data_IF_980216589843
#
_entry.id   IF_980216589843
#
_cell.length_a   1.000
_cell.length_b   1.000
_cell.length_c   1.000
_cell.angle_alpha   90.00
_cell.angle_beta   90.00
_cell.angle_gamma   90.00
#
_symmetry.space_group_name_H-M   'P 1'
#
loop_
_entity.id
_entity.type
_entity.pdbx_description
1 polymer ?
#
# COMPACT_ATOMS: atom_id res chain seq x y z
N UNK A 1 45.96 51.68 -35.31
CA UNK A 1 44.49 51.19 -35.34
C UNK A 1 44.05 49.92 -35.64
N UNK A 2 43.55 49.13 -34.28
CA UNK A 2 43.42 48.19 -34.22
C UNK A 2 41.81 47.61 -34.07
N UNK A 3 41.52 46.94 -35.08
CA UNK A 3 40.36 46.36 -35.72
C UNK A 3 39.98 45.18 -35.02
N UNK A 4 38.73 45.45 -34.07
CA UNK A 4 38.56 44.38 -32.94
C UNK A 4 37.46 43.42 -33.77
N UNK A 5 37.56 42.13 -33.97
CA UNK A 5 36.69 41.26 -34.79
C UNK A 5 36.05 40.58 -33.60
N UNK A 6 35.08 40.90 -33.61
CA UNK A 6 33.69 40.21 -32.59
C UNK A 6 33.02 38.90 -33.62
N UNK A 7 33.78 38.29 -32.96
CA UNK A 7 32.88 36.72 -33.02
C UNK A 7 31.84 36.74 -32.67
N UNK A 8 30.70 36.92 -33.54
CA UNK A 8 29.41 36.73 -33.03
C UNK A 8 28.91 35.08 -32.86
N UNK A 9 29.34 34.64 -31.54
CA UNK A 9 28.84 32.98 -31.57
C UNK A 9 27.28 33.08 -31.89
N UNK A 10 26.64 32.47 -32.98
CA UNK A 10 25.24 31.69 -32.73
C UNK A 10 24.95 31.04 -32.61
N UNK A 11 24.84 30.58 -31.56
CA UNK A 11 24.47 29.46 -31.01
C UNK A 11 22.80 29.14 -31.88
N UNK A 12 23.13 28.52 -32.92
CA UNK A 12 22.45 27.55 -33.37
C UNK A 12 22.11 26.39 -32.38
N UNK A 13 20.70 26.58 -31.17
CA UNK A 13 19.97 25.64 -30.57
C UNK A 13 19.57 25.17 -32.06
N UNK A 14 20.35 23.82 -31.95
CA UNK A 14 19.25 22.77 -33.29
C UNK A 14 18.58 22.19 -32.08
N UNK A 15 17.15 21.97 -31.82
CA UNK A 15 16.38 21.23 -31.24
C UNK A 15 16.66 19.79 -32.50
N UNK A 16 17.15 19.25 -32.20
CA UNK A 16 16.97 17.75 -32.71
C UNK A 16 15.48 17.59 -31.66
N UNK A 17 14.94 17.09 -32.81
CA UNK A 17 13.81 16.29 -32.49
C UNK A 17 14.18 14.98 -31.59
N UNK A 18 14.23 14.92 -30.64
CA UNK A 18 14.36 13.61 -29.70
C UNK A 18 13.37 12.50 -30.62
N UNK A 19 13.95 11.63 -31.08
CA UNK A 19 13.21 10.41 -31.56
C UNK A 19 12.52 9.53 -30.62
N UNK A 20 11.53 9.86 -30.14
CA UNK A 20 10.16 9.60 -29.20
C UNK A 20 10.34 8.15 -29.70
N UNK A 21 10.69 7.37 -29.27
CA UNK A 21 10.14 5.81 -29.27
C UNK A 21 8.73 5.62 -29.59
N UNK A 22 7.99 4.70 -30.30
CA UNK A 22 6.52 4.46 -30.43
C UNK A 22 5.60 4.66 -29.56
N UNK A 23 6.37 4.14 -28.16
CA UNK A 23 5.92 3.29 -26.97
C UNK A 23 6.41 4.30 -25.93
N UNK A 24 7.12 5.73 -26.21
CA UNK A 24 7.81 6.17 -25.05
C UNK A 24 6.96 7.50 -24.24
N UNK A 25 7.10 7.15 -22.98
CA UNK A 25 6.22 8.06 -22.40
C UNK A 25 6.60 8.99 -21.91
N UNK A 26 7.97 8.84 -21.25
CA UNK A 26 8.98 9.66 -20.44
C UNK A 26 10.39 9.09 -20.81
N UNK A 27 10.82 10.80 -21.11
CA UNK A 27 12.49 10.26 -20.83
C UNK A 27 13.27 11.43 -19.79
N UNK A 28 14.07 10.24 -19.41
CA UNK A 28 14.88 10.08 -18.17
C UNK A 28 16.59 10.63 -18.78
N UNK A 29 16.61 11.90 -19.61
CA UNK A 29 18.50 12.22 -19.84
C UNK A 29 18.62 11.46 -20.96
N UNK A 30 17.52 11.51 -21.65
CA UNK A 30 17.43 10.64 -23.12
C UNK A 30 17.62 8.88 -23.20
N UNK A 31 16.78 8.58 -21.70
CA UNK A 31 16.67 7.39 -21.60
C UNK A 31 14.80 7.47 -21.70
N UNK A 32 14.90 6.41 -22.90
CA UNK A 32 12.72 6.42 -22.64
C UNK A 32 12.55 5.39 -21.54
N UNK A 33 11.51 5.42 -20.83
CA UNK A 33 10.55 4.64 -20.19
C UNK A 33 9.19 4.54 -21.05
N UNK A 34 8.97 2.97 -21.26
CA UNK A 34 7.79 3.15 -22.43
C UNK A 34 6.52 2.59 -21.74
N UNK A 35 5.47 2.65 -22.42
CA UNK A 35 4.47 2.65 -21.99
C UNK A 35 4.12 0.86 -21.48
N UNK A 36 5.18 0.07 -22.34
CA UNK A 36 4.62 -1.12 -22.19
C UNK A 36 5.54 -1.47 -20.39
N UNK A 37 6.71 -0.93 -19.98
CA UNK A 37 7.21 -0.97 -18.68
C UNK A 37 6.53 -0.70 -17.85
N UNK A 38 5.62 0.79 -17.76
CA UNK A 38 4.81 0.94 -16.96
C UNK A 38 3.39 -0.13 -16.87
N UNK A 39 2.55 -0.40 -17.75
CA UNK A 39 1.84 -1.43 -17.92
C UNK A 39 1.70 -2.59 -17.27
N UNK A 40 3.58 -3.02 -17.26
CA UNK A 40 3.89 -4.43 -16.72
C UNK A 40 3.66 -4.58 -15.10
N UNK A 41 4.15 -3.38 -14.27
CA UNK A 41 4.49 -2.85 -13.05
C UNK A 41 2.97 -2.46 -12.84
N UNK A 42 2.03 -1.95 -13.57
CA UNK A 42 0.83 -1.94 -13.03
C UNK A 42 -0.16 -3.50 -13.07
N UNK A 43 0.03 -4.78 -13.94
CA UNK A 43 -0.22 -5.40 -13.83
C UNK A 43 0.00 -6.44 -12.87
N UNK A 44 1.45 -6.44 -12.57
CA UNK A 44 2.23 -6.73 -11.57
C UNK A 44 1.30 -6.21 -10.12
N UNK A 45 0.85 -5.18 -9.79
CA UNK A 45 0.29 -4.78 -9.09
C UNK A 45 -1.34 -4.96 -8.96
N UNK A 46 -1.71 -5.04 -9.59
CA UNK A 46 -3.23 -5.94 -9.92
C UNK A 46 -3.00 -6.88 -9.33
N UNK A 47 -1.95 -8.17 -9.40
CA UNK A 47 -2.10 -9.65 -9.65
C UNK A 47 -1.66 -9.85 -8.16
N UNK A 48 -0.87 -8.64 -7.31
CA UNK A 48 -0.68 -8.47 -5.50
C UNK A 48 -2.48 -7.79 -4.98
N UNK A 49 -2.77 -7.24 -5.56
CA UNK A 49 -4.42 -7.28 -4.85
C UNK A 49 -5.28 -7.72 -5.50
N UNK A 50 -4.90 -8.61 -6.54
CA UNK A 50 -5.96 -9.35 -6.58
C UNK A 50 -5.99 -10.69 -5.10
N UNK A 51 -4.51 -10.92 -4.77
CA UNK A 51 -4.64 -11.80 -3.68
C UNK A 51 -4.86 -11.15 -2.43
N UNK A 52 -4.36 -10.01 -2.24
CA UNK A 52 -5.03 -9.19 -0.76
C UNK A 52 -6.00 -8.65 -0.76
N UNK A 53 -6.87 -8.21 -1.76
CA UNK A 53 -8.10 -7.35 -2.07
C UNK A 53 -8.82 -7.84 -3.28
N UNK A 54 -9.64 -8.95 -3.79
CA UNK A 54 -9.68 -9.65 -4.64
C UNK A 54 -10.81 -8.52 -5.42
N UNK A 55 -12.32 -8.17 -4.50
CA UNK A 55 -12.82 -7.17 -5.01
C UNK A 55 -11.75 -5.54 -5.76
N UNK A 56 -11.74 -5.19 -5.49
CA UNK A 56 -10.98 -4.03 -5.17
C UNK A 56 -9.68 -4.24 -6.72
N UNK A 57 -9.39 -5.17 -6.77
CA UNK A 57 -8.16 -5.60 -7.80
C UNK A 57 -9.16 -5.70 -9.04
N UNK A 58 -10.19 -6.21 -8.78
CA UNK A 58 -11.57 -5.67 -10.18
C UNK A 58 -11.75 -4.42 -10.58
N UNK A 59 -11.76 -3.27 -10.00
CA UNK A 59 -11.95 -2.05 -10.08
C UNK A 59 -10.90 -1.35 -11.31
N UNK A 60 -10.55 -0.52 -12.20
CA UNK A 60 -10.01 -0.26 -12.80
C UNK A 60 -8.74 0.81 -11.60
N UNK A 61 -7.33 0.06 -12.34
CA UNK A 61 -6.42 1.12 -11.47
C UNK A 61 -6.52 2.52 -11.33
N UNK A 62 -6.41 3.34 -10.57
CA UNK A 62 -6.61 4.70 -10.22
C UNK A 62 -5.18 5.23 -11.05
N UNK A 63 -5.62 6.72 -11.59
CA UNK A 63 -4.27 7.55 -12.19
C UNK A 63 -3.25 7.72 -11.26
N UNK A 64 -3.65 7.87 -10.37
CA UNK A 64 -2.61 8.16 -9.34
C UNK A 64 -1.78 7.04 -9.14
N UNK A 65 -1.83 5.87 -8.74
CA UNK A 65 -1.16 4.64 -8.64
C UNK A 65 -0.40 4.22 -10.18
N UNK A 66 -0.96 5.11 -11.30
CA UNK A 66 -0.18 4.83 -12.59
C UNK A 66 1.04 5.98 -12.42
N UNK A 67 0.64 7.01 -12.23
CA UNK A 67 1.22 8.32 -11.65
C UNK A 67 2.83 8.09 -10.84
N UNK A 68 2.19 7.41 -9.75
CA UNK A 68 3.45 6.84 -8.69
C UNK A 68 4.39 5.56 -9.63
N UNK A 69 3.71 4.85 -10.16
CA UNK A 69 4.41 3.75 -10.61
C UNK A 69 5.18 4.24 -11.73
N UNK A 70 4.85 5.34 -12.43
CA UNK A 70 6.26 6.13 -13.43
C UNK A 70 7.05 6.67 -12.44
N UNK A 71 6.69 7.66 -11.71
CA UNK A 71 7.72 7.67 -10.81
C UNK A 71 8.36 7.13 -10.03
N UNK A 72 8.70 5.65 -9.96
CA UNK A 72 8.94 4.74 -9.13
C UNK A 72 10.29 4.75 -10.35
N UNK A 73 9.64 4.27 -11.68
CA UNK A 73 10.30 3.56 -12.91
C UNK A 73 11.27 5.16 -12.81
N UNK A 74 11.02 5.95 -13.18
CA UNK A 74 11.98 7.86 -13.28
C UNK A 74 13.20 7.26 -12.00
N UNK A 75 12.77 7.21 -10.91
CA UNK A 75 13.75 7.29 -9.47
C UNK A 75 14.68 6.52 -10.00
N UNK A 76 13.86 4.86 -10.18
CA UNK A 76 15.27 3.72 -10.53
C UNK A 76 16.22 4.22 -11.95
N UNK A 77 14.87 4.63 -12.81
CA UNK A 77 16.59 5.21 -14.07
C UNK A 77 17.49 5.93 -13.45
N UNK A 78 17.23 7.06 -12.85
CA UNK A 78 17.90 7.83 -12.29
C UNK A 78 18.63 7.68 -11.53
N UNK A 79 18.45 6.40 -10.82
CA UNK A 79 19.90 5.50 -9.37
C UNK A 79 20.81 4.82 -10.15
N UNK A 80 20.01 4.35 -11.25
CA UNK A 80 20.77 3.29 -12.71
C UNK A 80 22.11 4.30 -12.95
N UNK A 81 21.43 5.44 -13.69
CA UNK A 81 22.47 6.41 -14.13
C UNK A 81 23.54 7.13 -13.40
N UNK A 82 23.11 6.91 -12.26
CA UNK A 82 24.14 7.85 -11.01
C UNK A 82 25.34 6.30 -10.54
N UNK A 83 24.61 5.20 -10.45
CA UNK A 83 25.53 3.87 -10.13
C UNK A 83 26.51 4.03 -11.54
N UNK A 84 25.65 3.95 -12.71
CA UNK A 84 26.82 3.79 -13.60
C UNK A 84 27.78 4.78 -13.92
N UNK A 85 27.62 6.14 -13.77
CA UNK A 85 28.17 7.08 -13.29
C UNK A 85 29.31 7.04 -12.47
N UNK A 86 29.29 6.56 -11.78
CA UNK A 86 29.88 6.39 -10.10
C UNK A 86 30.79 4.88 -10.15
N UNK A 87 30.52 4.30 -11.25
CA UNK A 87 31.51 2.80 -11.73
C UNK A 87 30.90 1.82 -10.57
N UNK A 88 29.59 2.27 -10.22
CA UNK A 88 29.28 0.78 -8.88
C UNK A 88 29.24 -0.08 -9.92
N UNK A 89 29.21 -1.79 -9.94
CA UNK A 89 29.39 -2.76 -9.52
C UNK A 89 28.15 -3.45 -8.65
N UNK A 90 27.66 -4.52 -9.49
CA UNK A 90 27.05 -5.44 -9.09
C UNK A 90 27.30 -6.79 -8.39
N UNK A 91 26.60 -7.07 -7.67
CA UNK A 91 27.55 -8.89 -6.88
C UNK A 91 26.65 -9.74 -7.89
N UNK A 92 27.70 -10.33 -8.55
CA UNK A 92 27.19 -11.61 -9.53
C UNK A 92 26.85 -12.88 -8.67
N UNK A 93 27.02 -13.14 -7.86
CA UNK A 93 26.51 -14.33 -6.94
C UNK A 93 25.27 -13.93 -6.81
N UNK A 94 24.34 -12.69 -6.17
CA UNK A 94 23.70 -12.43 -5.87
C UNK A 94 22.57 -12.85 -6.83
N UNK A 95 23.35 -12.36 -8.22
CA UNK A 95 22.65 -12.14 -9.52
C UNK A 95 22.02 -13.89 -9.63
N UNK A 96 23.30 -14.71 -9.80
CA UNK A 96 23.06 -16.11 -10.09
C UNK A 96 21.93 -16.96 -8.91
N UNK A 97 22.12 -16.07 -8.11
CA UNK A 97 21.40 -17.28 -6.59
C UNK A 97 19.87 -16.30 -6.61
N UNK A 98 19.82 -14.96 -6.93
CA UNK A 98 18.11 -14.05 -7.53
C UNK A 98 18.02 -15.10 -8.82
N UNK A 99 18.13 -15.25 -9.73
CA UNK A 99 17.73 -15.80 -10.68
C UNK A 99 17.34 -17.48 -10.60
N UNK A 100 18.18 -18.03 -9.70
CA UNK A 100 17.82 -19.39 -9.42
C UNK A 100 16.65 -19.23 -8.45
N UNK A 101 16.28 -18.22 -7.52
CA UNK A 101 14.72 -18.30 -6.58
C UNK A 101 14.01 -18.08 -7.41
N UNK A 102 14.07 -16.89 -8.77
CA UNK A 102 12.90 -16.66 -9.81
C UNK A 102 12.73 -18.15 -10.57
N UNK A 103 13.80 -18.65 -11.25
CA UNK A 103 13.56 -20.12 -11.92
C UNK A 103 13.02 -20.97 -10.90
N UNK A 104 13.08 -21.21 -9.65
CA UNK A 104 12.51 -22.38 -9.11
C UNK A 104 11.06 -22.15 -8.97
N UNK A 105 10.22 -20.64 -9.11
CA UNK A 105 8.67 -20.37 -8.98
C UNK A 105 7.80 -21.24 -10.26
N UNK A 106 8.84 -21.68 -11.53
CA UNK A 106 8.44 -22.53 -12.26
C UNK A 106 8.63 -24.18 -12.37
N UNK A 107 7.80 -24.75 -12.90
CA UNK A 107 7.77 -26.12 -13.12
C UNK A 107 9.10 -26.99 -13.62
N UNK A 108 9.73 -25.74 -14.44
CA UNK A 108 10.66 -26.34 -15.56
C UNK A 108 11.00 -25.17 -16.35
N UNK A 109 12.21 -25.21 -17.18
CA UNK A 109 12.69 -24.15 -18.12
C UNK A 109 11.93 -23.78 -19.04
N UNK A 110 11.30 -25.22 -20.04
CA UNK A 110 10.34 -24.74 -20.83
C UNK A 110 9.10 -24.02 -20.46
N UNK A 111 7.82 -23.95 -19.39
CA UNK A 111 7.29 -23.41 -18.69
C UNK A 111 7.43 -22.18 -18.36
N UNK A 112 9.04 -22.01 -17.81
CA UNK A 112 9.44 -20.20 -17.60
C UNK A 112 9.89 -19.93 -18.65
N UNK A 113 10.48 -20.28 -19.97
CA UNK A 113 10.48 -19.36 -21.08
C UNK A 113 9.03 -18.79 -21.89
N UNK A 114 7.84 -20.08 -21.80
CA UNK A 114 6.59 -19.75 -22.26
C UNK A 114 6.26 -18.42 -21.27
N UNK A 115 6.25 -18.54 -20.07
CA UNK A 115 5.61 -17.11 -19.04
C UNK A 115 6.63 -16.21 -19.52
N UNK A 116 7.54 -15.95 -19.31
CA UNK A 116 8.36 -14.85 -19.86
C UNK A 116 8.13 -14.20 -21.42
N UNK A 117 8.14 -15.41 -22.27
CA UNK A 117 7.35 -14.80 -23.53
C UNK A 117 6.01 -13.98 -23.73
N UNK A 118 5.15 -14.42 -23.04
CA UNK A 118 3.64 -13.80 -22.60
C UNK A 118 4.19 -12.78 -22.12
N UNK A 119 5.13 -12.37 -21.26
CA UNK A 119 5.53 -10.96 -20.50
C UNK A 119 5.98 -10.51 -21.62
N UNK A 120 6.66 -10.77 -22.97
CA UNK A 120 7.48 -10.03 -23.62
C UNK A 120 8.77 -9.62 -23.59
N UNK A 121 9.45 -10.84 -22.38
CA UNK A 121 10.70 -11.25 -21.41
C UNK A 121 11.48 -12.10 -22.42
N UNK A 122 12.59 -12.35 -21.91
CA UNK A 122 13.26 -13.35 -22.10
C UNK A 122 14.28 -13.53 -21.28
N UNK A 123 14.98 -14.48 -21.09
CA UNK A 123 16.03 -14.63 -20.06
C UNK A 123 16.93 -13.84 -20.05
N UNK A 124 17.95 -13.25 -21.01
CA UNK A 124 19.07 -12.53 -20.95
C UNK A 124 18.18 -10.80 -20.43
N UNK A 125 16.58 -10.57 -20.75
CA UNK A 125 16.04 -9.61 -20.21
C UNK A 125 16.31 -9.47 -18.97
N UNK A 126 15.75 -10.34 -18.07
CA UNK A 126 15.21 -10.95 -16.68
C UNK A 126 16.80 -10.67 -16.06
N UNK A 127 17.47 -11.29 -16.72
CA UNK A 127 18.86 -11.00 -15.83
C UNK A 127 19.92 -9.82 -15.92
N UNK A 128 18.87 -9.22 -16.83
CA UNK A 128 19.42 -7.55 -17.03
C UNK A 128 18.83 -6.67 -15.97
N UNK A 129 17.20 -6.40 -15.86
CA UNK A 129 16.74 -6.04 -15.01
C UNK A 129 17.25 -6.23 -13.08
N UNK A 130 17.50 -8.08 -13.38
CA UNK A 130 18.07 -8.27 -11.95
C UNK A 130 19.52 -7.79 -11.56
N UNK A 131 20.00 -7.74 -12.41
CA UNK A 131 21.59 -7.00 -12.46
C UNK A 131 21.55 -5.31 -12.32
N UNK A 132 20.53 -4.95 -13.35
CA UNK A 132 20.67 -3.13 -12.96
C UNK A 132 19.56 -3.35 -11.27
N UNK A 133 18.76 -3.71 -11.02
CA UNK A 133 18.49 -3.69 -9.31
C UNK A 133 19.10 -4.28 -8.74
N UNK A 134 20.41 -5.03 -8.42
CA UNK A 134 21.36 -5.04 -7.74
C UNK A 134 22.62 -4.12 -7.94
N UNK A 135 22.66 -3.00 -9.22
CA UNK A 135 23.54 -2.35 -8.99
C UNK A 135 23.06 -0.95 -8.60
N UNK A 136 21.65 -0.64 -8.39
CA UNK A 136 21.11 0.49 -7.41
C UNK A 136 21.09 0.08 -6.16
N UNK A 137 20.83 -1.47 -5.78
CA UNK A 137 21.16 -1.84 -4.40
C UNK A 137 22.32 -1.50 -3.66
N UNK A 138 23.59 -1.67 -4.70
CA UNK A 138 24.85 -1.45 -4.14
C UNK A 138 25.49 0.07 -4.03
N UNK A 139 24.73 0.90 -5.15
CA UNK A 139 24.66 2.32 -4.60
C UNK A 139 23.87 2.86 -3.58
N UNK A 140 22.86 2.19 -3.00
CA UNK A 140 22.10 2.70 -1.63
C UNK A 140 22.75 2.18 -0.91
N UNK A 141 23.43 0.88 -0.69
CA UNK A 141 24.32 1.08 0.13
C UNK A 141 25.94 1.36 0.55
N UNK A 142 26.27 2.01 -0.62
CA UNK A 142 27.48 2.73 -0.60
C UNK A 142 27.20 4.17 -0.12
N UNK A 143 25.69 4.73 -0.12
CA UNK A 143 25.30 5.83 0.29
C UNK A 143 24.82 5.84 1.69
N UNK A 144 23.83 5.21 2.08
CA UNK A 144 23.49 4.73 3.43
C UNK A 144 24.02 3.69 4.18
N UNK A 145 25.49 3.78 4.46
CA UNK A 145 25.94 3.12 5.40
C UNK A 145 25.41 3.09 6.50
N UNK A 146 25.07 1.94 7.57
CA UNK A 146 24.54 1.89 8.65
C UNK A 146 24.93 3.06 9.81
N UNK A 147 25.39 3.99 9.70
CA UNK A 147 25.74 5.06 10.39
C UNK A 147 25.02 6.26 11.08
N UNK A 148 23.69 5.64 10.61
CA UNK A 148 22.47 6.53 11.10
C UNK A 148 21.40 6.15 11.75
N UNK A 149 21.81 4.99 12.65
CA UNK A 149 20.63 4.30 13.39
C UNK A 149 19.81 5.30 14.49
N UNK A 150 18.73 5.25 14.71
CA UNK A 150 18.18 5.82 15.68
C UNK A 150 18.40 5.58 17.27
N UNK A 151 18.92 6.48 17.57
CA UNK A 151 19.88 6.40 19.39
C UNK A 151 18.33 6.40 20.01
N UNK A 152 18.69 5.25 21.26
CA UNK A 152 17.66 5.56 22.36
C UNK A 152 17.23 6.95 22.81
N UNK A 153 17.83 7.66 22.75
CA UNK A 153 17.10 9.27 23.22
C UNK A 153 16.22 9.82 21.50
N UNK A 154 16.28 9.09 20.26
CA UNK A 154 15.30 9.74 19.57
C UNK A 154 14.13 8.49 19.50
N UNK A 155 14.13 7.36 20.22
CA UNK A 155 13.53 6.08 20.25
C UNK A 155 12.55 7.04 21.80
N UNK A 156 12.78 7.42 22.61
CA UNK A 156 12.41 7.80 24.19
C UNK A 156 11.82 9.24 23.53
N UNK A 157 12.00 10.52 22.61
CA UNK A 157 11.51 11.50 22.23
C UNK A 157 10.03 11.06 21.09
N UNK A 158 10.34 10.43 20.66
CA UNK A 158 9.35 9.59 19.74
C UNK A 158 8.24 8.92 20.82
N UNK A 159 8.42 8.34 21.54
CA UNK A 159 7.62 7.63 22.70
C UNK A 159 6.29 8.58 23.51
N UNK A 160 7.48 9.44 23.95
CA UNK A 160 6.90 11.20 24.70
C UNK A 160 5.86 11.48 23.93
N UNK A 161 6.22 12.18 22.86
CA UNK A 161 5.66 12.41 21.57
C UNK A 161 4.44 12.20 21.01
N UNK A 162 3.95 10.51 21.28
CA UNK A 162 3.22 9.40 21.18
C UNK A 162 2.21 9.06 21.84
N UNK A 163 2.20 9.19 23.30
CA UNK A 163 1.92 8.92 23.95
C UNK A 163 0.33 8.05 23.95
N UNK A 164 -0.24 8.63 23.20
CA UNK A 164 -1.73 8.47 22.91
C UNK A 164 -1.58 7.13 22.06
N UNK A 165 -0.87 6.91 20.90
CA UNK A 165 -0.42 5.71 20.39
C UNK A 165 0.02 3.95 21.43
N UNK A 166 0.38 4.43 22.28
CA UNK A 166 0.94 3.64 23.51
C UNK A 166 0.04 3.12 24.48
N UNK A 167 -1.47 3.87 24.33
CA UNK A 167 -1.98 4.11 25.37
C UNK A 167 -3.09 2.85 25.92
N UNK A 168 -3.68 2.57 27.29
CA UNK A 168 -4.18 1.14 27.30
C UNK A 168 -5.33 1.57 26.36
N UNK A 169 -5.29 -0.14 25.39
CA UNK A 169 -6.21 -0.56 24.79
C UNK A 169 -7.40 -1.10 25.12
N UNK A 170 -8.62 -0.89 25.08
CA UNK A 170 -9.95 -1.01 25.52
C UNK A 170 -10.18 -2.44 24.12
N UNK A 171 -10.21 -3.56 24.13
CA UNK A 171 -10.84 -4.60 23.42
C UNK A 171 -12.05 -4.99 24.19
N UNK A 172 -13.26 -5.26 23.44
CA UNK A 172 -14.70 -5.98 23.63
C UNK A 172 -14.45 -7.36 22.66
N UNK A 173 -15.19 -8.25 23.45
CA UNK A 173 -16.09 -9.32 22.76
C UNK A 173 -17.16 -8.97 22.26
N UNK A 174 -18.34 -9.23 20.75
CA UNK A 174 -19.72 -9.36 21.10
C UNK A 174 -19.65 -10.83 20.51
N UNK A 175 -21.28 -10.54 20.12
CA UNK A 175 -22.30 -11.70 19.64
C UNK A 175 -23.27 -10.57 18.86
N UNK A 176 -23.24 -10.61 17.29
CA UNK A 176 -24.19 -10.35 16.73
C UNK A 176 -25.42 -11.16 16.13
N UNK A 177 -26.65 -10.32 16.23
CA UNK A 177 -27.90 -10.97 15.26
C UNK A 177 -28.25 -9.81 14.25
N UNK A 178 -27.79 -10.15 12.87
CA UNK A 178 -28.22 -9.42 11.78
C UNK A 178 -29.35 -9.60 11.12
N UNK A 179 -29.91 -8.26 10.60
CA UNK A 179 -31.38 -8.42 9.65
C UNK A 179 -30.63 -7.96 8.56
N UNK A 180 -30.77 -8.48 7.52
CA UNK A 180 -30.11 -8.04 5.99
C UNK A 180 -31.57 -6.96 6.06
N UNK A 181 -30.67 -5.28 5.17
CA UNK A 181 -31.60 -4.58 4.27
C UNK A 181 -30.92 -4.41 2.93
N UNK A 182 -31.33 -4.54 1.92
CA UNK A 182 -30.74 -4.39 1.07
C UNK A 182 -31.53 -3.18 0.16
N UNK A 183 -30.68 -2.88 -0.64
CA UNK A 183 -31.18 -1.09 -1.03
C UNK A 183 -32.31 -1.39 -2.24
N UNK A 184 -32.74 -2.32 -2.72
CA UNK A 184 -33.93 -2.73 -3.47
C UNK A 184 -35.29 -2.61 -2.38
N UNK A 185 -35.53 -3.53 -1.22
CA UNK A 185 -36.10 -3.56 -1.03
C UNK A 185 -37.32 -2.56 -0.51
N UNK A 186 -38.49 -2.84 -0.63
CA UNK A 186 -39.47 -1.31 -0.33
C UNK A 186 -39.64 -0.96 1.01
N UNK A 187 -40.35 -0.23 1.45
CA UNK A 187 -40.76 0.32 2.91
C UNK A 187 -41.19 -0.51 3.74
N UNK A 188 -42.46 -1.02 2.74
CA UNK A 188 -43.52 -2.07 3.54
C UNK A 188 -42.25 -3.16 3.90
N UNK A 189 -41.25 -4.00 2.88
CA UNK A 189 -40.32 -4.66 3.70
C UNK A 189 -39.28 -3.92 4.14
N UNK A 190 -38.68 -3.30 4.49
CA UNK A 190 -37.98 -3.10 5.90
C UNK A 190 -38.47 -2.95 6.95
N UNK A 191 -39.55 -1.79 6.41
CA UNK A 191 -40.44 -2.27 8.31
C UNK A 191 -40.57 -3.55 8.73
N UNK A 192 -41.22 -4.53 7.77
CA UNK A 192 -41.19 -6.25 7.91
C UNK A 192 -40.08 -6.36 9.02
N UNK A 193 -38.97 -6.13 8.16
CA UNK A 193 -37.47 -6.31 8.59
C UNK A 193 -37.29 -5.61 9.70
N UNK A 194 -37.57 -4.48 10.50
CA UNK A 194 -37.67 -3.75 11.70
C UNK A 194 -38.33 -4.37 12.97
N UNK A 195 -39.72 -5.37 11.92
CA UNK A 195 -40.87 -5.31 13.01
C UNK A 195 -40.21 -6.79 13.86
N UNK A 196 -39.65 -7.35 12.76
CA UNK A 196 -38.47 -8.81 12.96
C UNK A 196 -37.79 -8.50 14.51
N UNK A 197 -36.91 -7.55 13.63
CA UNK A 197 -35.89 -7.33 14.44
C UNK A 197 -36.30 -7.17 16.01
N UNK A 198 -37.23 -5.89 16.06
CA UNK A 198 -37.95 -6.07 17.32
C UNK A 198 -38.95 -7.41 18.34
N UNK A 199 -39.30 -8.04 17.39
CA UNK A 199 -39.97 -9.40 18.05
C UNK A 199 -38.65 -10.52 18.92
N UNK A 200 -37.59 -10.50 18.17
CA UNK A 200 -36.37 -10.77 18.48
C UNK A 200 -35.30 -10.31 19.80
N UNK A 201 -35.59 -9.19 19.39
CA UNK A 201 -35.36 -7.93 20.73
C UNK A 201 -35.60 -8.44 21.92
N UNK A 202 -37.35 -8.10 22.16
CA UNK A 202 -37.88 -8.54 23.27
C UNK A 202 -38.20 -10.16 23.48
N UNK A 203 -37.26 -11.27 22.76
CA UNK A 203 -37.32 -12.71 23.05
C UNK A 203 -36.26 -12.44 23.75
N UNK A 204 -35.20 -12.04 23.71
CA UNK A 204 -33.92 -11.37 24.17
C UNK A 204 -33.87 -11.20 25.60
N UNK A 205 -34.46 -10.10 25.29
CA UNK A 205 -35.19 -9.25 26.69
C UNK A 205 -35.93 -10.05 27.86
N UNK A 206 -36.57 -10.94 27.15
CA UNK A 206 -37.84 -12.18 28.08
C UNK A 206 -36.82 -13.08 28.47
N UNK A 207 -35.45 -13.26 28.72
CA UNK A 207 -34.29 -14.35 28.49
C UNK A 207 -33.69 -15.06 27.84
N UNK A 208 -34.76 -15.04 26.75
CA UNK A 208 -34.09 -16.23 25.77
C UNK A 208 -32.72 -16.36 25.48
N UNK A 209 -31.79 -17.16 25.08
CA UNK A 209 -30.54 -17.81 24.99
C UNK A 209 -30.18 -16.40 23.59
N UNK A 210 -29.16 -16.06 23.26
CA UNK A 210 -28.57 -15.27 22.26
C UNK A 210 -28.08 -16.00 21.37
N UNK A 211 -27.16 -16.40 21.88
CA UNK A 211 -26.83 -17.86 20.60
C UNK A 211 -27.79 -19.03 19.80
N UNK A 212 -28.82 -18.63 20.74
CA UNK A 212 -30.15 -20.04 20.01
C UNK A 212 -30.72 -19.03 18.94
N UNK A 213 -30.87 -17.69 19.31
CA UNK A 213 -31.67 -16.36 18.79
C UNK A 213 -31.17 -16.39 17.65
N UNK A 214 -29.52 -15.91 17.39
CA UNK A 214 -28.34 -15.78 16.67
C UNK A 214 -28.72 -16.68 15.63
N UNK A 215 -28.13 -17.96 16.05
CA UNK A 215 -28.64 -19.26 15.08
C UNK A 215 -30.06 -19.31 13.82
N UNK A 216 -31.23 -19.22 15.12
CA UNK A 216 -32.89 -19.28 14.19
C UNK A 216 -32.61 -17.87 13.62
N UNK A 217 -32.77 -16.63 13.96
CA UNK A 217 -32.47 -15.34 12.96
C UNK A 217 -31.55 -14.53 12.24
N UNK A 218 -30.40 -14.78 12.68
CA UNK A 218 -29.50 -13.37 11.93
C UNK A 218 -28.96 -14.39 10.15
N UNK A 219 -28.73 -12.99 9.81
CA UNK A 219 -28.28 -13.73 8.13
C UNK A 219 -26.61 -13.03 8.14
N UNK A 220 -26.10 -12.94 9.59
CA UNK A 220 -24.76 -12.88 9.97
C UNK A 220 -23.96 -14.53 9.03
N UNK A 221 -23.26 -14.08 8.58
CA UNK A 221 -22.33 -15.67 7.88
C UNK A 221 -21.75 -16.45 9.74
N UNK A 222 -21.81 -15.57 10.58
CA UNK A 222 -21.42 -15.91 12.16
C UNK A 222 -22.59 -16.52 13.08
N UNK A 223 -23.68 -16.26 12.19
CA UNK A 223 -24.80 -17.09 12.84
C UNK A 223 -24.74 -18.81 13.42
N UNK A 224 -24.21 -19.27 12.74
CA UNK A 224 -24.14 -20.77 12.97
C UNK A 224 -23.35 -21.14 14.35
N UNK A 225 -22.30 -20.15 14.57
CA UNK A 225 -21.58 -19.94 15.85
C UNK A 225 -22.19 -19.00 16.79
N UNK A 226 -23.42 -18.64 16.76
CA UNK A 226 -24.23 -18.05 17.59
C UNK A 226 -23.86 -16.48 18.02
N UNK A 227 -23.42 -16.27 16.61
CA UNK A 227 -23.67 -14.61 16.46
C UNK A 227 -21.82 -14.22 16.69
N UNK A 228 -20.50 -14.85 17.51
CA UNK A 228 -19.77 -14.56 17.63
C UNK A 228 -18.56 -13.74 16.21
N UNK A 229 -18.41 -12.28 16.81
CA UNK A 229 -17.93 -12.04 15.99
C UNK A 229 -16.43 -11.80 16.47
N UNK A 230 -16.17 -12.32 17.79
CA UNK A 230 -14.68 -12.38 18.18
C UNK A 230 -13.91 -11.02 18.37
N UNK A 231 -13.05 -10.92 19.42
CA UNK A 231 -12.86 -9.68 19.72
C UNK A 231 -12.07 -8.77 19.01
N UNK A 232 -12.42 -7.38 19.05
CA UNK A 232 -11.80 -6.05 18.84
C UNK A 232 -11.69 -4.61 19.24
N UNK A 233 -11.15 -3.92 18.36
CA UNK A 233 -10.66 -2.96 19.70
C UNK A 233 -11.54 -1.72 18.78
N UNK A 234 -11.47 -0.12 19.14
CA UNK A 234 -11.91 1.04 18.40
C UNK A 234 -10.62 1.08 17.08
N UNK A 235 -11.51 1.35 15.79
CA UNK A 235 -11.32 1.18 14.50
C UNK A 235 -11.01 -0.26 13.56
N UNK A 236 -11.29 -1.27 14.60
CA UNK A 236 -11.28 -2.83 13.54
C UNK A 236 -12.74 -2.67 12.99
N UNK A 237 -13.69 -2.03 13.04
CA UNK A 237 -15.22 -2.46 12.68
C UNK A 237 -16.29 -1.15 12.72
N UNK A 238 -17.06 -0.78 11.60
CA UNK A 238 -17.97 0.22 11.44
C UNK A 238 -18.06 1.28 12.73
N UNK A 239 -18.07 2.31 12.30
CA UNK A 239 -17.76 3.26 13.37
C UNK A 239 -19.21 3.15 14.48
N UNK A 240 -20.47 2.81 13.43
CA UNK A 240 -21.75 2.78 14.41
C UNK A 240 -21.71 1.47 15.17
N UNK A 241 -21.27 0.22 14.75
CA UNK A 241 -21.29 -0.65 15.58
C UNK A 241 -20.69 -0.71 16.57
N UNK A 242 -19.34 0.05 16.65
CA UNK A 242 -18.14 0.20 17.25
C UNK A 242 -18.56 1.06 18.09
N UNK A 243 -19.65 1.68 18.52
CA UNK A 243 -20.17 2.99 19.42
C UNK A 243 -20.99 1.75 20.69
N UNK A 244 -22.17 1.57 19.31
CA UNK A 244 -22.87 0.50 20.48
C UNK A 244 -22.19 -0.17 21.09
N UNK A 245 -20.96 -1.09 20.68
CA UNK A 245 -20.46 -2.10 21.23
C UNK A 245 -19.85 -1.78 22.73
N UNK A 246 -18.80 -0.27 22.49
CA UNK A 246 -18.34 0.12 22.96
C UNK A 246 -18.43 0.83 24.23
N UNK A 247 -20.13 0.59 24.41
CA UNK A 247 -21.15 1.23 24.99
C UNK A 247 -21.31 0.33 26.08
N UNK A 248 -21.67 -0.97 25.81
CA UNK A 248 -22.72 -1.78 26.31
C UNK A 248 -21.74 -2.22 27.77
N UNK A 249 -22.43 -2.69 28.62
CA UNK A 249 -21.73 -3.65 30.06
C UNK A 249 -21.78 -4.93 29.24
N UNK A 250 -21.02 -5.89 30.40
CA UNK A 250 -20.60 -6.86 30.72
C UNK A 250 -22.26 -7.68 30.40
N UNK A 251 -22.66 -8.79 29.44
CA UNK A 251 -23.53 -9.39 29.13
C UNK A 251 -24.87 -8.73 28.98
N UNK A 252 -24.79 -7.15 28.23
CA UNK A 252 -25.79 -6.26 28.00
C UNK A 252 -26.10 -6.18 26.65
N UNK A 253 -27.64 -6.72 26.15
CA UNK A 253 -28.06 -6.43 25.06
C UNK A 253 -28.22 -5.08 24.32
N UNK A 254 -28.33 -4.83 22.88
CA UNK A 254 -28.17 -3.65 22.51
C UNK A 254 -29.57 -3.16 22.06
N UNK A 255 -29.65 -2.13 21.99
CA UNK A 255 -31.55 -2.04 21.33
C UNK A 255 -31.18 -2.50 19.79
N UNK A 256 -32.30 -2.17 19.25
CA UNK A 256 -31.86 -2.53 17.22
C UNK A 256 -31.78 -0.97 17.30
N UNK A 257 -30.01 -1.66 16.18
CA UNK A 257 -29.69 0.07 15.94
C UNK A 257 -29.05 0.07 13.83
N UNK A 258 -29.25 0.77 13.43
CA UNK A 258 -28.92 0.43 11.99
C UNK A 258 -27.21 0.54 11.40
N UNK A 259 -26.79 -0.03 10.98
CA UNK A 259 -25.82 0.29 9.84
C UNK A 259 -26.40 0.11 8.72
N UNK A 260 -25.41 0.47 7.37
CA UNK A 260 -25.63 0.62 5.52
C UNK A 260 -25.75 -1.20 5.35
N UNK A 261 -25.66 -2.06 6.29
CA UNK A 261 -25.69 -3.78 5.65
C UNK A 261 -27.28 -4.01 6.22
N UNK A 262 -27.64 -3.30 7.30
CA UNK A 262 -29.33 -3.98 7.83
C UNK A 262 -29.46 -3.58 9.43
N UNK A 263 -30.05 -4.16 9.72
CA UNK A 263 -30.30 -3.69 11.23
C UNK A 263 -29.56 -4.96 12.47
N UNK A 264 -28.92 -4.49 13.50
CA UNK A 264 -28.47 -5.39 14.48
C UNK A 264 -29.23 -5.77 15.25
N UNK A 265 -28.74 -6.34 16.47
CA UNK A 265 -28.68 -6.77 17.60
C UNK A 265 -27.20 -7.02 18.44
N UNK A 266 -26.65 -6.89 19.46
CA UNK A 266 -25.36 -7.33 19.69
C UNK A 266 -25.33 -7.64 21.46
N UNK A 267 -24.78 -8.26 21.50
CA UNK A 267 -24.44 -8.26 22.94
C UNK A 267 -23.03 -8.21 23.60
N UNK A 268 -22.55 -7.62 24.30
CA UNK A 268 -21.13 -7.46 24.69
C UNK A 268 -21.14 -8.85 25.76
N UNK A 269 -19.95 -9.74 24.99
CA UNK A 269 -19.65 -11.10 25.89
C UNK A 269 -18.57 -11.12 26.85
N UNK A 270 -17.64 -10.35 26.25
CA UNK A 270 -16.90 -9.97 26.81
C UNK A 270 -16.14 -8.46 26.79
N UNK A 271 -14.76 -7.83 27.90
CA UNK A 271 -13.94 -7.19 27.66
C UNK A 271 -12.83 -7.29 28.52
N UNK A 272 -11.94 -6.89 27.65
CA UNK A 272 -10.22 -6.50 28.00
C UNK A 272 -9.54 -5.14 28.02
N UNK A 273 -8.99 -4.92 29.51
CA UNK A 273 -7.99 -3.66 29.05
C UNK A 273 -6.76 -3.66 29.03
N UNK A 274 -6.25 -3.66 27.34
CA UNK A 274 -4.60 -3.69 28.00
C UNK A 274 -3.73 -2.78 28.62
N UNK A 275 -2.94 -2.69 29.64
CA UNK A 275 -2.32 -1.72 29.69
C UNK A 275 -1.38 -1.07 28.85
N UNK A 276 -1.23 0.39 28.88
CA UNK A 276 -0.38 1.16 28.05
C UNK A 276 0.87 0.14 27.93
N UNK A 277 1.53 0.51 26.93
CA UNK A 277 2.54 -0.34 26.34
C UNK A 277 3.61 0.75 27.16
N UNK A 278 4.86 0.28 28.01
CA UNK A 278 6.08 0.59 28.07
C UNK A 278 7.05 0.98 27.23
N UNK A 279 7.56 1.87 27.61
CA UNK A 279 8.78 2.12 25.94
C UNK A 279 10.08 1.03 26.23
N UNK A 280 10.13 0.56 27.04
CA UNK A 280 11.11 -0.93 27.15
C UNK A 280 10.08 -1.82 26.07
N UNK A 281 9.12 -2.03 25.94
CA UNK A 281 8.38 -2.87 25.23
C UNK A 281 8.52 -2.52 23.89
N UNK A 282 8.27 -1.43 23.35
CA UNK A 282 8.35 -0.89 22.47
C UNK A 282 9.43 -0.33 21.83
N UNK A 283 10.57 0.07 22.40
CA UNK A 283 11.74 0.95 21.91
C UNK A 283 12.53 0.05 21.11
N UNK A 284 12.57 -1.29 20.41
CA UNK A 284 12.74 -2.19 19.49
C UNK A 284 12.00 -1.56 18.10
N UNK A 285 10.63 -1.62 18.50
CA UNK A 285 9.56 -1.39 17.19
C UNK A 285 10.04 0.06 16.46
N UNK A 286 10.34 1.18 17.92
CA UNK A 286 10.29 2.51 17.41
C UNK A 286 11.08 2.78 16.47
N UNK A 287 12.70 1.86 17.44
CA UNK A 287 13.74 2.41 16.54
C UNK A 287 13.61 1.96 15.13
N UNK A 288 13.40 0.46 14.99
CA UNK A 288 13.12 -0.02 13.71
C UNK A 288 12.39 1.02 12.96
N UNK A 289 10.96 1.08 13.40
CA UNK A 289 10.37 2.20 12.52
C UNK A 289 11.50 3.58 11.97
N UNK A 290 11.90 3.99 13.16
CA UNK A 290 12.37 5.45 13.16
C UNK A 290 13.45 5.31 11.99
N UNK A 291 14.44 3.85 12.14
CA UNK A 291 15.68 4.06 10.99
C UNK A 291 14.82 3.55 9.62
N UNK A 292 13.50 3.04 9.40
CA UNK A 292 13.06 2.93 8.22
C UNK A 292 12.95 4.34 7.82
N UNK A 293 12.06 5.07 8.11
CA UNK A 293 11.51 6.19 7.80
C UNK A 293 12.94 7.43 7.60
N UNK A 294 13.76 7.81 8.43
CA UNK A 294 14.91 7.92 7.94
C UNK A 294 15.71 7.61 6.89
N UNK A 295 15.60 6.14 6.36
CA UNK A 295 16.31 5.17 5.42
C UNK A 295 15.59 5.98 4.01
N UNK A 296 13.59 5.82 3.93
CA UNK A 296 13.26 6.49 3.35
C UNK A 296 13.23 8.04 2.66
N UNK A 297 13.37 8.99 3.87
CA UNK A 297 13.72 10.37 3.28
C UNK A 297 15.04 10.52 3.07
N UNK A 298 15.88 9.67 3.30
CA UNK A 298 17.39 10.25 2.82
C UNK A 298 17.26 9.74 1.52
N UNK A 299 16.73 8.63 0.90
CA UNK A 299 16.30 8.01 -0.58
C UNK A 299 15.83 8.80 -1.47
N UNK A 300 14.56 9.48 -0.79
CA UNK A 300 14.03 10.59 -0.81
C UNK A 300 14.72 11.82 -1.34
N UNK A 301 15.26 12.17 -0.69
CA UNK A 301 16.24 13.29 -0.66
C UNK A 301 16.89 12.83 -2.26
N UNK A 302 17.78 11.91 -1.52
CA UNK A 302 18.73 11.97 -2.89
C UNK A 302 18.09 11.39 -4.27
N UNK A 303 16.71 10.67 -4.28
CA UNK A 303 16.20 10.93 -5.76
C UNK A 303 16.00 12.58 -6.36
N UNK A 304 15.77 13.35 -5.15
CA UNK A 304 14.56 14.69 -5.81
C UNK A 304 16.03 15.54 -6.29
N UNK A 305 17.08 15.15 -5.58
CA UNK A 305 18.59 16.00 -6.06
C UNK A 305 18.94 15.39 -7.33
N UNK A 306 18.93 14.28 -7.88
CA UNK A 306 18.55 13.35 -9.40
C UNK A 306 18.09 14.54 -9.74
N UNK A 307 16.85 14.48 -9.36
CA UNK A 307 15.84 14.99 -10.69
C UNK A 307 15.86 16.34 -10.89
N UNK A 308 16.74 17.12 -9.97
CA UNK A 308 16.54 18.59 -9.67
C UNK A 308 17.63 18.62 -10.90
N UNK A 309 18.18 18.19 -11.50
CA UNK A 309 19.99 18.32 -12.33
C UNK A 309 19.45 17.70 -13.48
N UNK A 310 18.35 16.84 -13.67
CA UNK A 310 18.45 15.94 -15.02
C UNK A 310 17.22 16.19 -15.63
N UNK A 311 17.23 16.04 -17.21
CA UNK A 311 16.76 16.30 -18.06
C UNK A 311 15.36 15.34 -17.97
N UNK A 312 14.25 15.18 -17.43
CA UNK A 312 13.08 14.83 -17.48
C UNK A 312 12.19 15.61 -18.59
N UNK A 313 11.69 14.63 -19.43
CA UNK A 313 10.91 15.08 -20.64
C UNK A 313 9.75 13.99 -20.70
N UNK A 314 8.28 14.42 -20.26
CA UNK A 314 7.23 13.90 -20.74
C UNK A 314 6.73 14.28 -21.89
N UNK A 315 6.54 12.81 -22.80
CA UNK A 315 6.00 12.98 -23.91
C UNK A 315 3.92 12.63 -23.51
N UNK A 316 3.67 11.81 -22.75
CA UNK A 316 2.44 11.74 -22.42
C UNK A 316 2.60 12.36 -21.20
N UNK A 317 1.73 13.49 -20.83
CA UNK A 317 1.90 14.49 -19.62
C UNK A 317 0.86 13.94 -18.41
N UNK A 318 -0.29 12.87 -18.73
CA UNK A 318 -0.88 12.37 -17.79
C UNK A 318 -0.17 11.74 -16.63
N UNK A 319 0.99 11.46 -16.82
CA UNK A 319 2.20 10.74 -15.94
C UNK A 319 2.90 12.12 -14.90
N UNK A 320 2.65 12.96 -15.65
CA UNK A 320 3.29 14.66 -14.73
C UNK A 320 2.41 14.36 -13.23
N UNK A 321 3.41 14.52 -12.40
CA UNK A 321 2.77 14.66 -10.61
C UNK A 321 2.72 16.58 -10.95
N UNK A 322 1.85 16.86 -9.85
CA UNK A 322 1.97 18.41 -9.68
C UNK A 322 3.11 18.78 -8.84
N UNK A 323 3.50 20.23 -9.42
CA UNK A 323 5.34 20.71 -8.48
C UNK A 323 6.19 19.80 -9.24
N UNK A 324 6.37 18.73 -10.33
CA UNK A 324 7.65 18.32 -11.19
C UNK A 324 7.85 19.74 -11.56
N UNK A 325 9.35 20.18 -11.59
CA UNK A 325 9.98 21.16 -12.70
C UNK A 325 9.99 20.52 -14.24
N UNK A 326 9.03 21.13 -14.62
CA UNK A 326 9.36 21.02 -16.10
C UNK A 326 10.06 22.02 -16.63
N UNK A 327 11.41 21.71 -16.80
CA UNK A 327 11.98 22.54 -17.91
C UNK A 327 11.53 22.28 -19.61
N UNK A 328 10.68 23.99 -19.81
CA UNK A 328 10.37 24.03 -21.18
C UNK A 328 11.66 23.43 -22.16
#
# INVERSE_FOLDING_TARGET
MKKLFVFSVLALLLCAKENIPKDGVVSVNGTWISQTEIDKVVEMYRQQMMQMMPQQALQPVPPEVKKNIAMQLIANELALQEAKKRHIGYDSTKLETTFAVITKQFPDAATMKAELGRMGQTEQTLRGQIKDGLTVDSLMKTLFKKSDTATMADCKSYYDGNQPQFASEKRVKASQILFLIKKEMTAEQKNAVADKAKKVLAELRSGKDFAACAKKYSQDPNASAGGDIGWFKKGDIKPEFERVAMTLKLDEISDVFQTDVGLHIIKKTAEESMPPKTFDEVKGQIKNMLELKKHNDEVKMFVDSLMAISKITFADTSYKLAGMPGRK
#
